data_IF_424960870827
#
_entry.id   IF_424960870827
#
_cell.length_a   1.000
_cell.length_b   1.000
_cell.length_c   1.000
_cell.angle_alpha   90.00
_cell.angle_beta   90.00
_cell.angle_gamma   90.00
#
_symmetry.space_group_name_H-M   'P 1'
#
loop_
_entity.id
_entity.type
_entity.pdbx_description
1 polymer ?
#
# COMPACT_ATOMS: atom_id res chain seq x y z
N UNK A 1 -38.43 0.34 -39.32
CA UNK A 1 -37.72 0.66 -37.80
C UNK A 1 -37.14 1.55 -38.31
N UNK A 2 -37.46 2.52 -37.81
CA UNK A 2 -36.93 4.38 -37.62
C UNK A 2 -36.18 3.60 -36.71
N UNK A 3 -34.76 4.79 -37.04
CA UNK A 3 -33.90 4.48 -35.99
C UNK A 3 -34.33 5.75 -35.36
N UNK A 4 -34.40 5.75 -33.95
CA UNK A 4 -34.61 6.83 -33.12
C UNK A 4 -33.40 7.32 -33.09
N UNK A 5 -33.21 8.76 -33.16
CA UNK A 5 -32.15 9.63 -33.63
C UNK A 5 -31.86 9.61 -31.72
N UNK A 6 -30.90 9.12 -31.67
CA UNK A 6 -30.55 9.05 -29.73
C UNK A 6 -29.85 10.50 -29.83
N UNK A 7 -30.52 11.28 -29.03
CA UNK A 7 -30.51 12.86 -28.72
C UNK A 7 -28.87 12.56 -27.93
N UNK A 8 -28.08 13.56 -28.88
CA UNK A 8 -27.10 13.83 -28.07
C UNK A 8 -26.85 14.76 -26.63
N UNK A 9 -26.22 13.11 -26.12
CA UNK A 9 -26.29 13.92 -24.59
C UNK A 9 -25.28 15.14 -24.53
N UNK A 10 -25.86 16.29 -24.08
CA UNK A 10 -24.65 17.32 -23.93
C UNK A 10 -23.38 16.89 -23.32
N UNK A 11 -22.10 17.53 -23.45
CA UNK A 11 -20.99 17.85 -22.76
C UNK A 11 -20.72 18.98 -22.17
N UNK A 12 -20.86 18.67 -20.66
CA UNK A 12 -20.24 19.98 -19.75
C UNK A 12 -18.94 20.43 -20.10
N UNK A 13 -18.80 21.88 -20.03
CA UNK A 13 -17.90 22.73 -20.65
C UNK A 13 -17.15 23.77 -19.66
N UNK A 14 -16.21 23.97 -19.62
CA UNK A 14 -15.73 25.67 -19.26
C UNK A 14 -15.26 26.61 -19.52
N UNK A 15 -16.45 27.36 -19.15
CA UNK A 15 -16.50 28.54 -19.44
C UNK A 15 -15.57 29.56 -18.99
N UNK A 16 -14.29 30.24 -19.88
CA UNK A 16 -13.67 31.15 -18.62
C UNK A 16 -14.14 32.41 -17.37
N UNK A 17 -15.19 32.87 -18.01
CA UNK A 17 -16.54 33.75 -17.30
C UNK A 17 -16.72 33.03 -15.90
N UNK A 18 -16.42 31.82 -15.61
CA UNK A 18 -16.92 30.86 -14.93
C UNK A 18 -15.61 30.72 -13.94
N UNK A 19 -14.36 31.16 -13.95
CA UNK A 19 -13.14 30.18 -13.37
C UNK A 19 -12.67 30.77 -12.40
N UNK A 20 -13.14 32.33 -11.72
CA UNK A 20 -13.58 31.90 -10.14
C UNK A 20 -14.34 31.06 -9.21
N UNK A 21 -15.31 30.75 -10.22
CA UNK A 21 -16.77 29.89 -9.96
C UNK A 21 -15.63 28.46 -9.61
N UNK A 22 -14.89 27.88 -10.32
CA UNK A 22 -14.61 26.79 -10.30
C UNK A 22 -13.47 26.86 -9.37
N UNK A 23 -12.66 27.43 -8.78
CA UNK A 23 -11.39 28.05 -7.71
C UNK A 23 -12.08 27.68 -5.90
N UNK A 24 -13.53 27.91 -5.84
CA UNK A 24 -14.01 28.03 -4.50
C UNK A 24 -15.29 27.09 -4.37
N UNK A 25 -15.82 26.94 -3.52
CA UNK A 25 -17.06 26.63 -3.29
C UNK A 25 -17.99 27.42 -3.58
N UNK A 26 -19.11 26.73 -4.16
CA UNK A 26 -20.07 27.66 -4.82
C UNK A 26 -21.62 26.86 -4.90
N UNK A 27 -22.44 27.84 -4.76
CA UNK A 27 -23.84 27.43 -4.93
C UNK A 27 -25.01 27.02 -5.52
N UNK A 28 -23.82 27.32 -6.88
CA UNK A 28 -24.23 26.96 -8.53
C UNK A 28 -24.60 25.56 -8.88
N UNK A 29 -25.50 25.39 -8.77
CA UNK A 29 -25.48 23.60 -8.83
C UNK A 29 -25.53 22.88 -10.22
N UNK A 30 -25.45 23.74 -10.94
CA UNK A 30 -24.48 24.02 -12.23
C UNK A 30 -23.07 23.56 -12.36
N UNK A 31 -22.42 24.25 -11.42
CA UNK A 31 -21.50 23.87 -11.52
C UNK A 31 -20.69 22.90 -10.85
N UNK A 32 -19.55 21.99 -11.08
CA UNK A 32 -18.68 21.11 -10.37
C UNK A 32 -17.23 22.23 -10.00
N UNK A 33 -17.21 22.19 -8.98
CA UNK A 33 -16.10 23.25 -8.42
C UNK A 33 -14.43 22.35 -8.81
N UNK A 34 -13.79 22.90 -9.01
CA UNK A 34 -11.67 22.09 -9.11
C UNK A 34 -12.14 21.00 -7.80
N UNK A 35 -11.50 19.90 -8.18
CA UNK A 35 -11.45 19.21 -6.71
C UNK A 35 -9.78 19.25 -6.92
N UNK A 36 -8.97 19.52 -5.83
CA UNK A 36 -7.46 18.96 -5.21
C UNK A 36 -7.68 17.89 -4.91
N UNK A 37 -7.13 16.62 -5.38
CA UNK A 37 -6.98 15.23 -4.76
C UNK A 37 -6.06 15.60 -3.53
N UNK A 38 -5.83 14.91 -2.20
CA UNK A 38 -5.29 14.66 -1.17
C UNK A 38 -3.86 14.76 -1.35
N UNK A 39 -3.10 15.45 -0.79
CA UNK A 39 -1.58 15.51 -0.18
C UNK A 39 -1.15 14.83 0.71
N UNK A 40 -2.04 14.51 2.11
CA UNK A 40 -1.41 13.51 2.97
C UNK A 40 -2.76 12.46 3.07
N UNK A 41 -2.30 11.35 3.25
CA UNK A 41 -3.19 10.26 3.52
C UNK A 41 -1.86 9.22 4.68
N UNK A 42 -2.69 8.75 4.93
CA UNK A 42 -2.09 7.51 6.39
C UNK A 42 -3.38 6.51 6.87
N UNK A 43 -2.75 5.27 7.09
CA UNK A 43 -3.32 4.30 7.78
C UNK A 43 -2.58 4.53 9.38
N UNK A 44 -4.32 3.84 10.30
CA UNK A 44 -4.34 3.25 11.39
C UNK A 44 -3.78 1.75 11.63
N UNK A 45 -2.55 1.51 12.44
CA UNK A 45 -2.52 0.37 12.26
C UNK A 45 -3.73 -0.34 13.28
N UNK A 46 -3.84 -1.66 12.82
CA UNK A 46 -4.65 -2.73 13.67
C UNK A 46 -3.61 -4.15 13.70
N UNK A 47 -3.34 -4.64 14.81
CA UNK A 47 -3.72 -4.09 16.40
C UNK A 47 -3.98 -2.22 16.32
N UNK A 48 -4.29 -1.74 17.28
CA UNK A 48 -3.57 -0.68 18.23
C UNK A 48 -2.75 -0.87 18.76
N UNK A 49 -1.34 0.37 18.57
CA UNK A 49 -0.38 -0.17 19.08
C UNK A 49 -0.35 1.49 19.79
N UNK A 50 0.84 1.10 20.91
CA UNK A 50 1.33 2.65 21.40
C UNK A 50 2.96 2.88 20.83
N UNK A 51 3.45 3.71 20.20
CA UNK A 51 4.26 3.83 19.17
C UNK A 51 5.12 5.14 20.66
N UNK A 52 6.59 3.84 21.22
CA UNK A 52 7.59 4.47 21.97
C UNK A 52 7.03 3.98 23.63
N UNK A 53 6.87 4.93 24.47
CA UNK A 53 6.90 4.71 25.99
C UNK A 53 5.36 4.55 26.17
N UNK A 54 4.95 3.28 26.54
CA UNK A 54 3.94 2.97 27.14
C UNK A 54 3.47 4.06 28.21
N UNK A 55 2.50 4.59 27.98
CA UNK A 55 1.82 5.85 28.28
C UNK A 55 1.09 4.61 30.41
N UNK A 56 1.55 5.86 31.44
CA UNK A 56 1.79 4.58 32.97
C UNK A 56 -0.11 4.72 33.35
N UNK A 57 -0.78 3.80 33.96
CA UNK A 57 -2.04 3.77 34.49
C UNK A 57 -2.46 4.85 34.23
N UNK A 58 -1.78 5.53 35.44
CA UNK A 58 -2.09 7.00 36.26
C UNK A 58 -2.54 7.67 34.78
N UNK A 59 -1.65 8.28 33.86
CA UNK A 59 -1.70 8.89 32.62
C UNK A 59 -3.19 8.49 31.56
N UNK A 60 -3.08 7.51 31.60
CA UNK A 60 -4.24 6.60 30.74
C UNK A 60 -5.50 6.70 31.22
N UNK A 61 -5.71 6.44 32.71
CA UNK A 61 -6.88 6.94 33.38
C UNK A 61 -7.75 8.31 33.40
N UNK A 62 -6.76 9.30 32.98
CA UNK A 62 -6.94 10.69 32.97
C UNK A 62 -7.46 11.05 31.92
N UNK A 63 -7.52 10.48 31.02
CA UNK A 63 -7.19 10.57 29.70
C UNK A 63 -6.66 11.84 28.89
N UNK A 64 -5.21 11.84 30.08
CA UNK A 64 -4.49 13.32 29.27
C UNK A 64 -3.19 12.66 28.25
N UNK A 65 -3.31 11.52 28.13
CA UNK A 65 -2.41 11.25 26.63
C UNK A 65 -2.43 11.99 25.48
N UNK A 66 -1.89 12.58 25.10
CA UNK A 66 -2.11 13.23 23.76
C UNK A 66 -1.69 11.81 23.02
N UNK A 67 -3.05 11.35 22.09
CA UNK A 67 -2.63 10.06 21.31
C UNK A 67 -2.68 10.87 20.20
N UNK A 68 -2.56 12.15 19.58
CA UNK A 68 -2.68 12.76 18.61
C UNK A 68 -0.68 13.49 18.49
N UNK A 69 0.07 13.02 19.12
CA UNK A 69 1.17 13.72 19.63
C UNK A 69 2.27 13.14 18.46
N UNK A 70 2.43 13.64 18.00
CA UNK A 70 3.68 13.08 16.60
C UNK A 70 4.80 12.77 17.86
N UNK A 71 5.30 11.87 17.09
CA UNK A 71 6.56 10.69 17.80
C UNK A 71 7.74 10.95 17.28
N UNK A 72 6.98 10.57 15.58
CA UNK A 72 8.70 10.68 14.43
C UNK A 72 8.10 11.33 13.70
N UNK A 73 8.60 12.59 12.99
CA UNK A 73 8.75 12.98 11.52
C UNK A 73 9.83 13.07 11.14
N UNK A 74 9.81 12.13 9.63
CA UNK A 74 11.24 11.89 8.64
C UNK A 74 10.72 12.58 7.13
N UNK A 75 11.33 12.82 6.31
CA UNK A 75 11.47 13.33 5.03
C UNK A 75 12.36 12.25 4.30
N UNK A 76 11.92 11.71 3.71
CA UNK A 76 12.10 10.36 3.06
C UNK A 76 12.59 11.13 1.14
N UNK A 77 13.86 9.77 1.14
CA UNK A 77 14.34 10.84 -0.25
C UNK A 77 13.94 10.86 -1.48
N UNK A 78 13.02 9.99 -1.21
CA UNK A 78 11.68 10.22 -2.62
C UNK A 78 10.87 11.67 -2.31
N UNK A 79 10.89 12.27 -1.30
CA UNK A 79 10.25 13.14 -1.47
C UNK A 79 8.82 13.63 -0.60
N UNK A 80 8.54 12.01 -0.27
CA UNK A 80 7.71 12.28 0.95
C UNK A 80 8.04 12.38 2.57
N UNK A 81 6.99 13.13 3.08
CA UNK A 81 7.18 13.48 4.60
C UNK A 81 6.53 12.67 5.60
N UNK A 82 7.10 11.52 6.33
CA UNK A 82 6.26 10.13 7.22
C UNK A 82 6.18 11.29 8.27
N UNK A 83 5.38 11.04 9.15
CA UNK A 83 4.70 11.18 10.35
C UNK A 83 3.83 10.52 10.92
N UNK A 84 4.37 10.20 12.59
CA UNK A 84 3.73 8.84 12.78
C UNK A 84 3.73 9.39 14.31
N UNK A 85 2.07 9.61 14.83
CA UNK A 85 1.50 9.61 16.01
C UNK A 85 1.88 8.49 17.10
N UNK A 86 1.74 9.04 18.75
CA UNK A 86 1.82 8.13 19.35
C UNK A 86 0.61 7.03 19.23
N UNK A 87 -0.36 7.04 18.67
CA UNK A 87 -1.92 5.74 18.44
C UNK A 87 -1.59 5.02 18.09
N UNK A 88 -0.30 4.89 16.59
CA UNK A 88 -0.31 4.26 15.60
C UNK A 88 -0.62 4.79 14.20
N UNK A 89 -0.60 5.75 13.96
CA UNK A 89 -1.32 6.35 13.06
C UNK A 89 -0.05 7.01 12.31
N UNK A 90 0.24 6.37 10.89
CA UNK A 90 1.27 6.85 9.85
C UNK A 90 0.53 7.81 9.24
N UNK A 91 1.09 8.74 8.75
CA UNK A 91 0.91 9.18 7.64
C UNK A 91 1.94 9.59 7.01
N UNK A 92 1.52 10.31 5.87
CA UNK A 92 2.45 10.43 4.24
C UNK A 92 1.87 11.63 3.92
N UNK A 93 2.89 12.38 3.63
CA UNK A 93 2.52 13.46 2.86
C UNK A 93 3.47 13.68 1.51
N UNK A 94 2.57 13.13 0.17
CA UNK A 94 3.03 12.84 -1.04
C UNK A 94 2.93 14.24 -1.48
N UNK A 95 3.29 15.27 -1.05
CA UNK A 95 3.27 16.71 -1.54
C UNK A 95 4.35 16.85 -2.59
N UNK A 96 5.06 16.66 -2.24
CA UNK A 96 6.92 16.76 -3.07
C UNK A 96 7.13 15.40 -4.09
N UNK A 97 6.29 14.05 -4.17
CA UNK A 97 6.76 12.71 -4.21
C UNK A 97 5.75 13.00 -5.85
N UNK A 98 7.00 12.58 -6.88
CA UNK A 98 7.20 12.62 -7.88
C UNK A 98 6.28 11.79 -9.13
N UNK A 99 6.43 10.81 -8.43
CA UNK A 99 5.68 9.44 -8.82
C UNK A 99 4.10 9.53 -8.74
N UNK A 100 3.80 10.39 -7.46
CA UNK A 100 2.40 10.46 -7.74
C UNK A 100 1.79 11.78 -6.59
N UNK A 101 2.31 12.78 -7.33
CA UNK A 101 1.88 14.25 -6.56
C UNK A 101 0.37 14.80 -6.51
N UNK A 102 -0.09 15.34 -5.71
CA UNK A 102 -1.13 15.57 -5.69
C UNK A 102 -1.53 16.20 -7.00
N UNK A 103 -2.80 16.36 -7.75
CA UNK A 103 -3.20 16.87 -8.83
C UNK A 103 -5.11 17.85 -9.14
N UNK A 104 -4.66 18.42 -9.78
CA UNK A 104 -6.04 19.46 -9.79
C UNK A 104 -7.17 18.87 -11.04
N UNK A 105 -8.47 18.08 -10.42
CA UNK A 105 -9.07 17.45 -11.31
C UNK A 105 -9.95 18.79 -12.13
N UNK A 106 -10.35 19.47 -13.09
CA UNK A 106 -10.59 20.00 -13.70
C UNK A 106 -12.32 20.22 -13.72
N UNK A 107 -12.66 21.38 -12.33
CA UNK A 107 -13.91 21.79 -12.66
C UNK A 107 -14.49 21.86 -13.87
N UNK A 108 -16.01 21.99 -14.13
CA UNK A 108 -16.87 22.23 -15.32
C UNK A 108 -18.30 22.55 -14.96
N UNK A 109 -18.88 23.23 -16.18
CA UNK A 109 -20.37 23.63 -16.16
C UNK A 109 -21.37 22.41 -16.28
N UNK A 110 -22.16 22.21 -15.40
CA UNK A 110 -23.60 21.10 -16.46
C UNK A 110 -24.18 21.79 -17.37
N UNK A 111 -24.52 21.51 -18.48
CA UNK A 111 -25.38 22.39 -19.41
C UNK A 111 -26.83 22.76 -19.19
N UNK A 112 -27.20 21.43 -18.03
CA UNK A 112 -28.85 21.75 -17.82
C UNK A 112 -28.47 21.05 -16.09
N UNK A 113 -28.49 21.24 -15.38
CA UNK A 113 -28.40 21.04 -13.69
C UNK A 113 -29.65 19.84 -14.13
N UNK A 114 -29.70 18.77 -12.67
CA UNK A 114 -30.34 17.48 -12.98
C UNK A 114 -30.38 16.71 -14.26
N UNK A 115 -30.05 16.95 -15.32
CA UNK A 115 -30.30 16.30 -16.47
C UNK A 115 -29.13 15.23 -17.19
N UNK A 116 -28.90 14.60 -17.51
CA UNK A 116 -27.85 13.47 -17.65
C UNK A 116 -26.56 14.06 -18.84
N UNK A 117 -25.73 14.41 -18.39
CA UNK A 117 -24.64 15.13 -18.99
C UNK A 117 -22.99 14.12 -19.34
N UNK A 118 -22.42 14.33 -20.08
CA UNK A 118 -20.89 14.06 -20.15
C UNK A 118 -20.17 14.66 -19.46
N UNK A 119 -18.98 14.20 -18.70
CA UNK A 119 -18.03 14.70 -17.88
C UNK A 119 -16.99 15.46 -19.31
N UNK A 120 -16.35 16.79 -19.09
CA UNK A 120 -15.26 17.27 -20.41
C UNK A 120 -14.15 15.96 -20.62
N UNK A 121 -13.48 15.77 -21.47
CA UNK A 121 -12.39 14.89 -21.46
C UNK A 121 -11.38 15.06 -20.18
N UNK A 122 -11.09 16.60 -20.50
CA UNK A 122 -9.47 16.90 -19.24
C UNK A 122 -10.22 16.48 -17.68
N UNK A 123 -11.33 16.45 -17.36
CA UNK A 123 -11.67 16.11 -16.20
C UNK A 123 -11.68 14.31 -15.92
N UNK A 124 -12.10 13.47 -17.33
CA UNK A 124 -11.97 12.43 -17.49
C UNK A 124 -10.56 11.84 -16.93
N UNK A 125 -9.91 12.76 -17.76
CA UNK A 125 -8.34 12.37 -17.93
C UNK A 125 -7.98 12.26 -16.44
N UNK A 126 -8.01 13.82 -15.68
CA UNK A 126 -7.48 13.91 -14.57
C UNK A 126 -7.97 13.21 -13.50
N UNK A 127 -8.83 12.74 -13.61
CA UNK A 127 -9.57 11.86 -12.54
C UNK A 127 -8.92 10.51 -12.81
N UNK A 128 -9.17 9.63 -14.23
CA UNK A 128 -8.47 8.35 -14.25
C UNK A 128 -6.88 8.81 -13.65
N UNK A 129 -5.88 9.66 -13.85
CA UNK A 129 -4.44 9.93 -13.30
C UNK A 129 -4.77 10.14 -11.82
N UNK A 130 -5.90 10.75 -11.31
CA UNK A 130 -5.69 11.05 -9.62
C UNK A 130 -5.71 8.98 -9.26
N UNK A 131 -7.40 8.69 -9.82
CA UNK A 131 -7.06 7.58 -9.34
C UNK A 131 -5.95 6.08 -9.02
N UNK A 132 -5.08 6.32 -10.69
CA UNK A 132 -3.78 5.94 -10.49
C UNK A 132 -3.01 6.53 -9.46
N UNK A 133 -2.59 7.61 -9.27
CA UNK A 133 -2.16 8.15 -8.17
C UNK A 133 -2.27 7.36 -6.57
N UNK A 134 -3.64 7.62 -6.18
CA UNK A 134 -4.20 6.65 -5.00
C UNK A 134 -3.95 5.86 -5.01
N UNK A 135 -4.07 4.79 -6.26
CA UNK A 135 -4.00 3.42 -5.75
C UNK A 135 -2.20 3.44 -5.50
N UNK A 136 -0.68 4.15 -6.60
CA UNK A 136 0.66 3.93 -6.08
C UNK A 136 0.56 4.62 -4.89
N UNK A 137 0.08 5.09 -4.40
CA UNK A 137 0.11 5.67 -2.47
C UNK A 137 -0.10 4.40 -1.52
N UNK A 138 -1.37 4.11 -1.85
CA UNK A 138 -1.89 2.82 -1.14
C UNK A 138 -0.79 1.69 -1.08
N UNK A 139 -0.42 1.58 -1.95
CA UNK A 139 0.71 0.34 -2.49
C UNK A 139 2.15 1.13 -1.97
N UNK A 140 2.25 2.03 -1.54
CA UNK A 140 3.28 2.48 -1.00
C UNK A 140 3.26 2.54 0.59
N UNK A 141 1.89 2.64 1.33
CA UNK A 141 1.58 2.74 2.65
C UNK A 141 2.06 1.17 2.94
N UNK A 142 1.13 0.61 1.60
CA UNK A 142 1.24 -1.17 1.62
C UNK A 142 2.72 -1.94 2.09
N UNK A 143 3.25 -1.41 1.43
CA UNK A 143 5.41 -1.29 1.37
C UNK A 143 5.72 -1.07 2.69
N UNK A 144 5.24 0.34 3.16
CA UNK A 144 5.42 0.15 4.86
C UNK A 144 4.86 -0.69 5.78
N UNK A 145 3.84 -0.62 5.60
CA UNK A 145 3.22 -1.90 6.49
C UNK A 145 4.00 -2.73 7.00
N UNK A 146 5.11 -3.36 5.47
CA UNK A 146 5.84 -4.91 4.98
C UNK A 146 7.27 -4.63 5.84
N UNK A 147 7.24 -3.25 5.81
CA UNK A 147 8.79 -2.60 6.12
C UNK A 147 8.53 -3.06 7.40
N UNK A 148 7.86 -2.33 8.60
CA UNK A 148 7.05 -2.07 9.48
C UNK A 148 7.23 -3.47 10.46
N UNK A 149 6.86 -4.79 9.72
CA UNK A 149 6.43 -6.15 10.08
C UNK A 149 8.04 -7.08 10.03
N UNK A 150 8.62 -6.49 9.24
CA UNK A 150 10.13 -6.73 8.67
C UNK A 150 10.69 -5.70 9.83
N UNK A 151 11.13 -5.04 10.49
CA UNK A 151 11.40 -4.94 11.79
C UNK A 151 10.85 -4.88 12.45
N UNK A 152 9.79 -5.10 13.25
CA UNK A 152 9.32 -5.99 14.42
C UNK A 152 10.04 -7.21 14.52
N UNK A 153 10.35 -7.71 13.55
CA UNK A 153 10.91 -9.43 13.06
C UNK A 153 12.25 -8.85 13.96
N UNK A 154 12.75 -8.24 13.22
CA UNK A 154 14.22 -7.82 13.32
C UNK A 154 14.57 -7.84 14.71
N UNK A 155 13.94 -6.49 15.19
CA UNK A 155 14.27 -5.93 16.56
C UNK A 155 13.92 -6.81 17.72
N UNK A 156 12.43 -6.71 17.82
CA UNK A 156 11.77 -7.04 18.76
C UNK A 156 11.70 -8.77 18.97
N UNK A 157 12.07 -9.59 18.00
CA UNK A 157 11.83 -10.94 17.69
C UNK A 157 10.46 -11.34 17.80
N UNK A 158 9.15 -10.53 17.67
CA UNK A 158 7.95 -10.51 17.91
C UNK A 158 7.65 -10.15 16.62
N UNK A 159 6.76 -10.84 16.34
CA UNK A 159 6.09 -10.27 14.80
C UNK A 159 3.91 -10.10 15.17
N UNK A 160 3.61 -9.16 15.14
CA UNK A 160 2.52 -8.88 15.04
C UNK A 160 1.98 -9.33 14.04
N UNK A 161 0.21 -9.63 13.59
CA UNK A 161 -0.24 -9.59 12.80
C UNK A 161 -0.03 -8.48 11.70
N UNK A 162 -0.46 -9.07 10.76
CA UNK A 162 -0.29 -8.52 9.33
C UNK A 162 -1.38 -7.24 9.33
N UNK A 163 -0.79 -6.28 8.93
CA UNK A 163 -2.19 -5.15 9.11
C UNK A 163 -3.18 -5.15 7.89
N UNK A 164 -3.59 -4.55 7.66
CA UNK A 164 -5.15 -4.38 6.76
C UNK A 164 -4.52 -4.04 5.44
N UNK A 165 -4.60 -4.55 4.68
CA UNK A 165 -4.40 -3.71 3.12
C UNK A 165 -5.08 -2.90 2.65
N UNK A 166 -4.57 -1.44 2.22
CA UNK A 166 -5.06 -0.47 1.85
C UNK A 166 -5.38 -0.55 0.77
N UNK A 167 -6.16 -0.16 -0.18
CA UNK A 167 -6.87 -0.01 -1.16
C UNK A 167 -7.15 1.47 -1.63
N UNK A 168 -6.87 1.66 -3.17
CA UNK A 168 -7.24 3.74 -3.52
C UNK A 168 -8.64 3.62 -2.89
N UNK A 169 -9.84 2.60 -2.74
CA UNK A 169 -10.98 3.19 -2.49
C UNK A 169 -10.70 3.69 -1.07
N UNK A 170 -9.98 3.34 -0.16
CA UNK A 170 -9.55 3.73 1.42
C UNK A 170 -9.08 4.99 1.23
N UNK A 171 -8.31 5.68 0.43
CA UNK A 171 -7.49 6.68 0.39
C UNK A 171 -8.52 7.85 -0.43
N UNK A 172 -9.49 7.68 -0.72
CA UNK A 172 -10.91 8.78 -1.36
C UNK A 172 -11.96 8.81 -0.55
N UNK A 173 -11.07 8.11 1.09
CA UNK A 173 -12.87 7.80 2.19
C UNK A 173 -12.43 8.57 2.94
N UNK A 174 -11.48 9.97 3.27
CA UNK A 174 -11.19 10.64 3.89
C UNK A 174 -12.06 10.99 5.11
N UNK A 175 -11.42 10.62 6.43
CA UNK A 175 -12.35 10.95 8.14
C UNK A 175 -11.29 12.59 7.93
N UNK A 176 -11.75 13.10 8.77
CA UNK A 176 -10.40 14.40 9.49
C UNK A 176 -9.75 14.32 10.17
N UNK A 177 -8.39 14.32 10.42
CA UNK A 177 -7.42 13.71 11.28
C UNK A 177 -7.94 14.15 12.91
N UNK A 178 -8.81 14.82 12.80
CA UNK A 178 -9.35 15.17 14.87
C UNK A 178 -9.89 14.29 15.16
N UNK A 179 -10.27 13.03 14.59
CA UNK A 179 -11.45 12.40 14.94
C UNK A 179 -9.95 11.00 15.57
N UNK A 180 -10.37 10.90 16.51
CA UNK A 180 -9.48 9.30 17.56
C UNK A 180 -10.52 8.37 17.27
N UNK A 181 -9.41 7.62 16.64
CA UNK A 181 -9.55 6.07 16.42
C UNK A 181 -10.58 5.07 17.47
N UNK A 182 -11.63 4.65 17.59
CA UNK A 182 -12.23 3.46 18.56
C UNK A 182 -11.80 2.29 18.54
N UNK A 183 -11.22 1.60 18.95
CA UNK A 183 -10.94 0.41 18.42
C UNK A 183 -10.53 -0.15 19.79
N UNK A 184 -11.54 -1.75 19.53
CA UNK A 184 -11.39 -2.66 20.52
C UNK A 184 -10.61 -4.04 20.34
N UNK A 185 -9.65 -4.57 20.66
CA UNK A 185 -9.35 -5.82 20.70
C UNK A 185 -9.97 -6.82 20.87
N UNK A 186 -9.98 -7.99 19.95
CA UNK A 186 -10.67 -9.17 20.19
C UNK A 186 -11.67 -9.58 18.83
N UNK A 187 -11.08 -9.87 17.39
CA UNK A 187 -12.03 -10.64 16.85
C UNK A 187 -12.78 -11.74 16.81
N UNK A 188 -12.26 -12.38 18.00
CA UNK A 188 -13.18 -13.64 18.63
C UNK A 188 -14.02 -13.34 19.80
N UNK A 189 -13.81 -12.48 20.55
CA UNK A 189 -14.94 -11.96 21.73
C UNK A 189 -15.91 -11.19 20.59
N UNK A 190 -17.23 -11.58 20.29
CA UNK A 190 -18.28 -11.15 19.94
C UNK A 190 -18.72 -9.88 20.63
N UNK A 191 -18.39 -8.85 21.19
CA UNK A 191 -18.49 -8.05 22.39
C UNK A 191 -17.49 -6.91 21.99
N UNK A 192 -16.32 -7.53 21.65
CA UNK A 192 -15.82 -6.51 21.19
C UNK A 192 -16.05 -6.18 19.30
N UNK A 193 -16.81 -7.08 18.54
CA UNK A 193 -17.07 -6.59 17.39
C UNK A 193 -18.14 -5.30 17.53
N UNK A 194 -19.17 -5.84 18.47
CA UNK A 194 -20.41 -5.00 18.88
C UNK A 194 -19.58 -3.85 19.56
N UNK A 195 -18.82 -3.26 20.14
CA UNK A 195 -17.73 -2.54 20.99
C UNK A 195 -17.61 -1.56 19.63
N UNK A 196 -16.67 -2.40 18.46
CA UNK A 196 -16.06 -1.58 17.32
C UNK A 196 -17.13 -1.15 16.91
N UNK A 197 -18.44 -1.52 16.13
CA UNK A 197 -19.47 -1.02 15.76
C UNK A 197 -20.08 0.13 16.47
N UNK A 198 -20.22 0.00 17.51
CA UNK A 198 -20.94 0.84 18.92
C UNK A 198 -19.99 2.11 18.89
N UNK A 199 -19.03 2.04 19.06
CA UNK A 199 -17.95 3.21 19.27
C UNK A 199 -17.78 3.63 17.73
N UNK A 200 -17.67 3.32 16.58
CA UNK A 200 -17.71 4.25 15.58
C UNK A 200 -19.53 4.79 15.04
N UNK A 201 -20.75 4.47 15.82
CA UNK A 201 -21.70 4.74 16.04
C UNK A 201 -21.85 5.74 17.13
N UNK A 202 -21.50 5.88 18.13
CA UNK A 202 -22.27 6.53 19.46
C UNK A 202 -20.74 7.17 20.04
N UNK A 203 -20.96 8.24 20.34
CA UNK A 203 -19.55 8.99 21.40
C UNK A 203 -19.20 8.58 22.40
N UNK A 204 -19.86 7.48 22.64
CA UNK A 204 -19.33 6.79 24.52
C UNK A 204 -18.02 6.93 25.01
N UNK A 205 -17.75 6.50 25.94
CA UNK A 205 -16.86 6.29 27.09
C UNK A 205 -15.23 5.65 26.55
N UNK A 206 -14.46 6.10 26.15
CA UNK A 206 -13.12 5.12 25.88
C UNK A 206 -12.42 4.06 26.94
N UNK A 207 -13.41 3.20 27.46
CA UNK A 207 -12.93 2.44 28.55
C UNK A 207 -12.09 1.44 27.60
N UNK A 208 -12.58 0.74 26.74
CA UNK A 208 -11.57 -0.03 25.34
C UNK A 208 -10.33 0.23 24.96
N UNK A 209 -9.62 1.47 25.23
CA UNK A 209 -8.85 2.47 24.84
C UNK A 209 -7.16 2.19 25.04
N UNK A 210 -7.66 0.90 25.94
CA UNK A 210 -6.22 0.87 26.44
C UNK A 210 -5.54 -0.46 26.40
N UNK A 211 -6.15 -1.09 25.80
CA UNK A 211 -5.33 -2.34 25.60
C UNK A 211 -5.03 -2.26 23.68
N UNK A 212 -3.84 -1.78 23.89
CA UNK A 212 -2.92 -1.05 22.88
C UNK A 212 -1.44 -2.26 23.27
N UNK A 213 -0.93 -2.13 21.69
CA UNK A 213 0.63 -2.91 22.28
C UNK A 213 1.38 -2.40 21.76
N UNK A 214 2.60 -2.11 23.19
CA UNK A 214 3.79 -1.16 22.88
C UNK A 214 4.83 -1.59 21.74
N UNK A 215 5.11 -0.81 20.94
CA UNK A 215 6.18 -0.49 19.80
C UNK A 215 6.97 -0.11 19.97
N UNK A 216 8.18 -0.45 20.08
CA UNK A 216 9.51 0.17 20.15
C UNK A 216 9.75 1.58 19.10
N UNK A 217 10.28 2.75 19.54
CA UNK A 217 10.39 3.31 18.39
C UNK A 217 11.81 3.03 17.65
N UNK A 218 12.23 2.66 17.73
CA UNK A 218 12.99 1.88 17.13
C UNK A 218 13.01 0.87 15.90
N UNK A 219 11.97 0.68 16.02
CA UNK A 219 11.22 -0.35 14.84
C UNK A 219 10.56 0.39 14.16
N UNK A 220 10.36 1.82 14.16
CA UNK A 220 9.30 2.62 13.51
C UNK A 220 10.71 3.43 12.67
N UNK A 221 12.00 3.89 13.40
CA UNK A 221 12.79 4.34 12.73
C UNK A 221 13.46 3.53 11.40
N UNK A 222 13.89 1.89 12.09
CA UNK A 222 14.12 1.25 11.03
C UNK A 222 13.38 0.69 9.82
N UNK A 223 11.96 1.10 10.17
CA UNK A 223 11.00 0.46 8.85
C UNK A 223 11.27 1.99 8.07
N UNK A 224 11.32 2.83 8.48
CA UNK A 224 11.17 3.90 7.52
C UNK A 224 12.32 4.23 6.71
N UNK A 225 13.77 3.58 7.52
CA UNK A 225 14.88 3.49 6.70
C UNK A 225 14.70 2.39 5.92
N UNK A 226 14.21 1.37 6.09
CA UNK A 226 13.64 0.10 4.83
C UNK A 226 13.11 0.95 3.64
N UNK A 227 12.01 1.26 3.96
CA UNK A 227 10.99 2.12 2.68
C UNK A 227 11.67 2.94 2.23
N UNK A 228 12.67 3.62 2.64
CA UNK A 228 13.43 4.80 2.28
C UNK A 228 14.50 4.02 1.24
N UNK A 229 15.32 3.42 1.55
CA UNK A 229 15.78 1.97 0.66
C UNK A 229 15.15 1.91 -0.51
N UNK A 230 13.58 1.01 -0.42
CA UNK A 230 13.09 0.66 -1.48
C UNK A 230 12.66 1.97 -2.08
N UNK A 231 12.47 2.83 -2.18
CA UNK A 231 12.37 4.09 -3.07
C UNK A 231 13.21 4.61 -3.07
N UNK A 232 14.59 4.48 -2.80
CA UNK A 232 15.68 5.27 -3.58
C UNK A 232 16.05 4.18 -4.60
N UNK A 233 15.50 3.51 -5.26
CA UNK A 233 15.84 2.34 -6.22
C UNK A 233 15.49 2.75 -7.39
N UNK A 234 16.13 2.99 -8.43
CA UNK A 234 16.20 3.79 -9.63
C UNK A 234 14.67 3.57 -10.20
N UNK A 235 14.15 2.08 -10.35
CA UNK A 235 12.99 1.67 -10.81
C UNK A 235 12.38 1.32 -9.55
N UNK A 236 11.85 2.41 -8.53
CA UNK A 236 10.88 2.47 -7.39
C UNK A 236 9.75 1.95 -8.41
N UNK A 237 9.02 2.43 -9.15
CA UNK A 237 7.82 2.40 -9.63
C UNK A 237 7.81 0.72 -10.09
N UNK A 238 8.30 0.00 -10.59
CA UNK A 238 8.68 -1.13 -10.75
C UNK A 238 7.83 -1.77 -9.39
N UNK A 239 9.28 -1.74 -8.47
CA UNK A 239 9.40 -2.76 -7.03
C UNK A 239 8.42 -2.75 -6.34
N UNK A 240 7.70 -1.13 -6.26
CA UNK A 240 6.50 -1.08 -5.44
C UNK A 240 5.66 -1.84 -5.07
N UNK A 241 4.82 -2.43 -6.70
CA UNK A 241 4.10 -3.62 -6.68
C UNK A 241 4.66 -4.57 -6.37
N UNK A 242 5.66 -4.86 -6.24
CA UNK A 242 5.94 -6.70 -6.14
C UNK A 242 6.14 -6.46 -4.67
N UNK A 243 6.90 -6.07 -4.49
CA UNK A 243 6.78 -5.72 -2.55
C UNK A 243 5.42 -5.39 -1.55
N UNK A 244 4.01 -4.92 -2.64
CA UNK A 244 2.79 -5.19 -1.80
C UNK A 244 2.61 -5.82 -2.41
N UNK A 245 2.84 -7.11 -3.94
CA UNK A 245 2.19 -8.17 -3.93
C UNK A 245 2.38 -9.41 -2.80
N UNK A 246 3.72 -9.03 -2.21
CA UNK A 246 3.60 -10.46 -0.73
C UNK A 246 3.32 -10.31 -0.19
N UNK A 247 3.67 -8.57 0.31
CA UNK A 247 2.52 -8.29 1.48
C UNK A 247 1.02 -8.78 1.58
N UNK A 248 0.68 -8.60 0.13
CA UNK A 248 -0.92 -9.04 0.02
C UNK A 248 -1.11 -10.23 0.56
N UNK A 249 0.14 -11.10 -0.13
CA UNK A 249 -0.13 -13.13 -0.37
C UNK A 249 -0.18 -13.19 1.63
N UNK A 250 1.24 -12.24 2.27
CA UNK A 250 0.99 -12.52 3.08
C UNK A 250 -0.59 -12.00 4.23
N UNK A 251 -1.06 -11.14 3.48
CA UNK A 251 -2.56 -10.81 4.39
C UNK A 251 -4.02 -12.13 3.52
N UNK A 252 -3.52 -12.42 2.54
CA UNK A 252 -4.26 -13.35 1.55
C UNK A 252 -3.77 -14.73 2.90
N UNK A 253 -3.14 -15.03 3.38
CA UNK A 253 -2.67 -16.26 4.29
C UNK A 253 -3.12 -16.21 5.49
N UNK A 254 -3.44 -14.82 5.82
CA UNK A 254 -3.85 -14.91 7.63
C UNK A 254 -5.61 -14.91 7.13
N UNK A 255 -6.52 -14.83 5.82
CA UNK A 255 -7.42 -14.80 5.51
C UNK A 255 -7.70 -16.68 5.17
N UNK A 256 -6.58 -17.05 5.21
CA UNK A 256 -6.81 -18.82 4.90
C UNK A 256 -6.38 -18.72 3.46
N UNK A 257 -6.99 -17.90 2.28
CA UNK A 257 -7.13 -17.86 0.66
C UNK A 257 -5.50 -18.40 0.12
N UNK A 258 -5.30 -19.42 0.64
CA UNK A 258 -3.86 -19.88 0.16
C UNK A 258 -3.34 -20.24 -1.33
N UNK A 259 -4.93 -20.16 -1.87
CA UNK A 259 -4.60 -20.14 -3.43
C UNK A 259 -4.66 -18.47 -4.34
N UNK A 260 -5.00 -17.71 -3.87
CA UNK A 260 -4.51 -16.33 -4.22
C UNK A 260 -3.36 -15.75 -3.23
N UNK A 261 -2.69 -16.18 -2.06
CA UNK A 261 -1.43 -16.07 -1.37
C UNK A 261 0.05 -16.51 -2.78
N UNK A 262 -0.29 -18.31 -3.05
CA UNK A 262 0.30 -18.63 -3.73
C UNK A 262 0.46 -17.83 -5.27
N UNK A 263 -0.44 -17.37 -5.69
CA UNK A 263 -0.69 -16.31 -6.83
C UNK A 263 0.45 -15.06 -7.06
N UNK A 264 0.14 -14.71 -5.79
CA UNK A 264 0.70 -12.99 -5.99
C UNK A 264 1.86 -13.25 -5.02
N UNK A 265 2.84 -14.19 -4.46
CA UNK A 265 4.11 -14.62 -3.87
C UNK A 265 5.00 -15.05 -5.17
N UNK A 266 4.49 -15.62 -6.45
CA UNK A 266 4.59 -16.32 -7.27
C UNK A 266 4.86 -15.47 -8.44
N UNK A 267 4.00 -14.47 -8.32
CA UNK A 267 3.87 -13.15 -9.44
C UNK A 267 5.27 -12.31 -8.78
N UNK A 268 5.50 -12.01 -7.75
CA UNK A 268 6.32 -11.60 -7.22
C UNK A 268 7.73 -11.98 -7.78
N UNK A 269 7.97 -13.33 -7.24
CA UNK A 269 9.00 -14.59 -7.18
C UNK A 269 9.81 -14.10 -9.20
N UNK A 270 8.49 -14.57 -9.89
CA UNK A 270 8.89 -14.77 -11.21
C UNK A 270 9.51 -12.83 -12.09
N UNK A 271 8.84 -11.97 -11.15
CA UNK A 271 9.27 -10.90 -11.30
C UNK A 271 10.63 -10.23 -11.16
N UNK A 272 11.16 -10.70 -10.13
CA UNK A 272 12.58 -10.78 -9.14
C UNK A 272 13.06 -11.37 -9.93
N UNK A 273 13.15 -12.82 -10.61
CA UNK A 273 13.81 -13.46 -11.95
C UNK A 273 13.80 -13.09 -12.84
N UNK A 274 12.78 -12.56 -13.44
CA UNK A 274 13.09 -11.59 -14.53
C UNK A 274 13.81 -10.70 -14.79
N UNK A 275 14.07 -9.46 -13.34
CA UNK A 275 15.15 -8.61 -13.18
C UNK A 275 16.31 -9.50 -13.06
N UNK A 276 16.33 -10.36 -12.08
CA UNK A 276 17.82 -11.22 -12.22
C UNK A 276 18.43 -11.66 -13.05
N UNK A 277 17.75 -12.32 -14.31
CA UNK A 277 18.39 -12.66 -15.70
C UNK A 277 18.14 -11.47 -16.58
N UNK A 278 17.81 -10.27 -16.30
CA UNK A 278 18.17 -9.38 -17.46
C UNK A 278 19.44 -8.60 -16.22
N UNK A 279 19.95 -8.63 -15.57
CA UNK A 279 21.23 -8.17 -14.71
C UNK A 279 22.26 -9.09 -15.02
N UNK A 280 21.96 -10.43 -15.43
CA UNK A 280 22.79 -11.94 -16.03
C UNK A 280 23.10 -11.50 -17.05
N UNK A 281 22.60 -10.82 -17.89
CA UNK A 281 22.26 -11.02 -19.61
C UNK A 281 23.36 -9.79 -19.95
N UNK A 282 22.70 -8.59 -19.26
CA UNK A 282 23.90 -7.17 -19.48
C UNK A 282 24.86 -8.08 -19.06
N UNK A 283 25.56 -8.23 -17.86
CA UNK A 283 26.83 -8.67 -17.12
C UNK A 283 27.86 -9.68 -18.14
N UNK A 284 27.25 -10.56 -19.13
CA UNK A 284 27.40 -11.46 -20.02
C UNK A 284 27.95 -10.38 -21.31
N UNK A 285 26.75 -9.35 -22.03
CA UNK A 285 26.76 -8.59 -22.67
C UNK A 285 28.05 -7.88 -22.41
N UNK A 286 28.88 -7.24 -21.38
CA UNK A 286 29.42 -6.45 -20.80
C UNK A 286 30.80 -7.22 -20.82
N UNK A 287 31.20 -8.25 -20.48
CA UNK A 287 31.86 -9.16 -21.03
C UNK A 287 32.41 -9.57 -22.27
N UNK A 288 31.45 -9.08 -23.30
CA UNK A 288 31.95 -9.87 -24.69
C UNK A 288 31.57 -10.93 -24.63
N UNK A 289 31.02 -11.77 -23.48
CA UNK A 289 30.38 -13.15 -24.12
C UNK A 289 29.13 -13.53 -24.79
N UNK A 290 28.19 -12.58 -24.66
CA UNK A 290 26.83 -12.03 -25.41
C UNK A 290 26.87 -11.29 -26.50
N UNK A 291 26.22 -11.61 -27.60
CA UNK A 291 26.01 -10.68 -28.49
C UNK A 291 24.74 -9.65 -28.52
N UNK A 292 24.61 -8.70 -28.92
CA UNK A 292 23.07 -7.96 -28.56
C UNK A 292 21.81 -9.19 -29.41
N UNK A 293 22.53 -9.56 -30.53
CA UNK A 293 21.44 -10.30 -31.44
C UNK A 293 20.97 -11.60 -30.01
N UNK A 294 22.10 -12.45 -29.73
CA UNK A 294 21.79 -13.16 -29.05
C UNK A 294 21.20 -13.16 -27.49
N UNK A 295 21.08 -11.83 -27.13
CA UNK A 295 20.71 -10.88 -25.95
C UNK A 295 18.98 -11.20 -26.42
N UNK A 296 18.71 -10.29 -27.33
CA UNK A 296 17.64 -10.50 -27.81
C UNK A 296 16.74 -11.70 -27.39
N UNK A 297 17.32 -12.85 -28.46
CA UNK A 297 17.27 -14.02 -28.03
C UNK A 297 16.67 -14.87 -27.09
N UNK A 298 17.87 -14.65 -25.85
CA UNK A 298 17.45 -15.22 -24.68
C UNK A 298 16.51 -13.96 -23.95
N UNK A 299 16.18 -12.95 -24.06
CA UNK A 299 15.01 -12.08 -23.47
C UNK A 299 13.45 -12.62 -23.86
N UNK A 300 13.55 -13.37 -25.02
CA UNK A 300 12.15 -13.63 -25.67
C UNK A 300 11.12 -14.74 -24.50
N UNK A 301 10.06 -14.64 -24.92
CA UNK A 301 9.00 -15.93 -24.08
C UNK A 301 9.32 -17.01 -23.99
N UNK A 302 10.23 -17.27 -25.26
CA UNK A 302 10.84 -19.11 -25.12
C UNK A 302 11.57 -19.75 -24.06
N UNK A 303 12.32 -18.84 -23.64
CA UNK A 303 12.86 -18.74 -22.06
C UNK A 303 11.95 -18.39 -21.08
N UNK A 304 11.32 -19.72 -20.95
CA UNK A 304 9.97 -19.82 -19.39
C UNK A 304 11.19 -19.15 -18.30
N UNK A 305 10.37 -19.02 -17.07
CA UNK A 305 11.01 -18.84 -15.89
C UNK A 305 11.24 -19.83 -14.97
N UNK A 306 11.31 -21.10 -15.72
CA UNK A 306 11.77 -22.23 -14.86
C UNK A 306 13.02 -22.14 -15.38
N UNK A 307 13.16 -22.33 -17.13
CA UNK A 307 14.87 -22.17 -17.62
C UNK A 307 15.75 -21.12 -17.17
N UNK A 308 14.97 -20.08 -16.94
CA UNK A 308 16.12 -18.88 -16.09
C UNK A 308 16.61 -19.32 -15.21
N UNK A 309 15.73 -19.95 -14.40
CA UNK A 309 15.67 -19.93 -13.05
C UNK A 309 16.72 -21.02 -12.57
N UNK A 310 17.01 -22.06 -13.14
CA UNK A 310 17.86 -23.81 -13.63
C UNK A 310 19.47 -22.74 -14.62
N UNK A 311 18.91 -22.11 -15.49
CA UNK A 311 20.16 -21.11 -15.77
C UNK A 311 21.20 -20.34 -15.08
N UNK A 312 20.20 -19.66 -13.86
CA UNK A 312 21.13 -18.55 -12.98
C UNK A 312 20.94 -20.15 -11.80
N UNK A 313 20.79 -20.84 -11.17
CA UNK A 313 21.50 -21.34 -10.51
C UNK A 313 22.77 -22.58 -11.04
N UNK A 314 22.77 -22.92 -12.28
CA UNK A 314 23.82 -23.32 -13.25
C UNK A 314 24.86 -22.84 -13.18
N UNK A 315 24.49 -20.88 -13.40
CA UNK A 315 25.70 -19.87 -13.16
C UNK A 315 26.01 -19.86 -12.21
N UNK A 316 25.50 -20.42 -10.82
CA UNK A 316 25.58 -19.67 -9.53
C UNK A 316 25.32 -17.91 -9.26
N UNK A 317 24.25 -17.88 -9.65
CA UNK A 317 23.93 -16.58 -9.89
C UNK A 317 22.77 -16.76 -8.97
N UNK A 318 21.93 -17.79 -8.56
CA UNK A 318 20.80 -18.44 -7.76
C UNK A 318 21.33 -19.34 -6.61
N UNK A 319 21.06 -19.59 -5.52
CA UNK A 319 21.52 -20.53 -4.61
C UNK A 319 20.86 -21.49 -4.99
N UNK A 320 21.09 -23.20 -4.84
CA UNK A 320 20.75 -24.17 -4.87
C UNK A 320 19.16 -24.08 -3.71
N UNK A 321 18.92 -24.08 -2.36
CA UNK A 321 18.14 -23.57 -1.71
C UNK A 321 17.47 -23.28 -1.94
N UNK A 322 17.92 -21.50 -2.88
CA UNK A 322 16.83 -20.58 -3.24
C UNK A 322 15.94 -21.11 -4.63
N UNK A 323 17.02 -21.66 -5.52
CA UNK A 323 16.25 -22.31 -6.39
C UNK A 323 15.12 -22.96 -6.26
N UNK A 324 15.20 -24.34 -5.07
CA UNK A 324 14.50 -25.61 -4.73
C UNK A 324 13.27 -24.53 -4.49
N UNK A 325 13.28 -23.32 -3.50
CA UNK A 325 11.93 -22.84 -2.99
C UNK A 325 11.35 -21.74 -4.12
N UNK A 326 11.63 -21.14 -5.32
CA UNK A 326 11.43 -21.01 -6.22
C UNK A 326 10.91 -22.36 -7.09
N UNK A 327 11.33 -23.32 -7.63
CA UNK A 327 10.49 -24.30 -8.16
C UNK A 327 9.13 -24.77 -7.67
N UNK A 328 9.36 -25.25 -6.07
CA UNK A 328 8.60 -25.84 -5.22
C UNK A 328 6.79 -24.44 -5.90
N UNK A 329 7.21 -23.21 -5.28
CA UNK A 329 6.22 -22.10 -5.58
C UNK A 329 6.09 -22.37 -7.20
N UNK A 330 6.27 -22.39 -7.99
CA UNK A 330 5.92 -22.23 -9.20
C UNK A 330 5.31 -23.92 -9.18
N UNK A 331 5.61 -24.87 -8.84
CA UNK A 331 4.24 -26.25 -8.68
C UNK A 331 3.38 -26.09 -8.01
N UNK A 332 3.46 -25.70 -7.24
CA UNK A 332 1.91 -25.17 -5.87
C UNK A 332 1.17 -24.42 -6.83
N UNK A 333 1.94 -23.23 -7.67
CA UNK A 333 0.89 -22.50 -8.31
C UNK A 333 0.17 -22.73 -9.58
N UNK A 334 0.88 -23.61 -10.41
CA UNK A 334 0.47 -24.48 -11.53
C UNK A 334 -0.51 -25.45 -11.32
N UNK A 335 -0.28 -26.44 -9.84
CA UNK A 335 -1.27 -27.03 -9.93
C UNK A 335 -2.48 -26.49 -9.32
N UNK A 336 -2.34 -25.49 -8.66
CA UNK A 336 -3.80 -24.49 -8.10
C UNK A 336 -4.63 -23.77 -9.36
N UNK A 337 -3.65 -23.44 -10.73
CA UNK A 337 -4.12 -22.97 -11.86
C UNK A 337 -4.76 -23.64 -12.64
N UNK A 338 -4.10 -24.59 -13.23
CA UNK A 338 -4.65 -25.35 -13.19
C UNK A 338 -5.90 -26.58 -13.12
N UNK A 339 -5.58 -27.08 -12.11
CA UNK A 339 -6.26 -28.19 -11.25
C UNK A 339 -7.17 -27.44 -9.93
N UNK A 340 -6.87 -26.46 -9.80
CA UNK A 340 -8.23 -25.53 -8.44
C UNK A 340 -7.37 -26.15 -7.61
N UNK A 341 -5.80 -27.33 -7.58
CA UNK A 341 -5.60 -28.04 -5.96
C UNK A 341 -5.19 -27.34 -4.99
N UNK A 342 -5.94 -26.80 -4.26
CA UNK A 342 -5.35 -26.02 -2.60
C UNK A 342 -3.88 -26.11 -2.27
N UNK A 343 -3.41 -24.94 -2.56
CA UNK A 343 -1.85 -25.11 -1.99
C UNK A 343 -1.59 -25.25 -0.56
N UNK A 344 -0.64 -26.17 -0.36
CA UNK A 344 -0.69 -26.24 1.69
C UNK A 344 0.45 -24.87 2.21
N UNK A 345 0.32 -24.58 3.35
CA UNK A 345 0.61 -24.24 4.18
C UNK A 345 2.52 -23.78 3.83
N UNK A 346 2.80 -25.33 3.90
CA UNK A 346 4.83 -25.35 3.63
C UNK A 346 4.72 -24.90 2.07
N UNK A 347 3.82 -25.00 1.23
CA UNK A 347 4.10 -24.16 -0.22
C UNK A 347 4.16 -22.86 -0.13
N UNK A 348 3.23 -22.77 0.73
CA UNK A 348 3.60 -21.03 0.81
C UNK A 348 4.41 -20.30 1.51
N UNK A 349 4.87 -21.05 2.39
CA UNK A 349 6.52 -20.19 3.30
C UNK A 349 7.56 -20.76 2.24
N UNK A 350 7.59 -22.15 1.88
CA UNK A 350 8.88 -21.83 0.47
C UNK A 350 8.45 -20.59 -0.56
N UNK A 351 7.11 -20.26 -1.05
CA UNK A 351 7.16 -19.46 -1.92
C UNK A 351 7.60 -17.73 -1.31
N UNK A 352 6.95 -17.78 -0.16
CA UNK A 352 7.61 -16.37 1.29
C UNK A 352 8.76 -16.16 0.90
N UNK A 353 9.75 -17.81 1.38
CA UNK A 353 11.16 -17.39 1.33
C UNK A 353 11.78 -17.20 0.27
N UNK A 354 11.22 -17.68 -0.57
CA UNK A 354 11.88 -17.29 -1.89
C UNK A 354 11.81 -16.16 -2.11
N UNK A 355 10.63 -15.40 -2.16
CA UNK A 355 10.36 -13.95 -2.51
C UNK A 355 11.42 -12.98 -1.75
N UNK A 356 11.57 -13.67 -0.28
CA UNK A 356 12.43 -12.59 0.90
C UNK A 356 13.85 -12.61 0.06
N UNK A 357 14.39 -14.24 0.16
CA UNK A 357 15.66 -14.67 -0.72
C UNK A 357 16.23 -13.78 -2.02
N UNK A 358 15.23 -13.92 -2.99
CA UNK A 358 15.28 -13.00 -4.39
C UNK A 358 15.33 -11.41 -3.85
N UNK A 359 14.30 -10.87 -2.84
CA UNK A 359 14.76 -9.18 -3.07
C UNK A 359 16.12 -8.99 -1.98
N UNK A 360 16.77 -10.19 -1.45
CA UNK A 360 18.16 -9.86 -1.10
C UNK A 360 19.09 -10.07 -2.06
N UNK A 361 19.16 -10.71 -2.91
CA UNK A 361 19.75 -11.32 -3.94
C UNK A 361 19.79 -10.34 -4.87
N UNK A 362 18.31 -9.52 -5.68
CA UNK A 362 18.58 -8.55 -6.68
C UNK A 362 18.53 -7.27 -6.23
N UNK A 363 17.99 -6.98 -4.92
CA UNK A 363 18.07 -6.02 -4.50
C UNK A 363 18.64 -4.85 -2.85
N UNK A 364 19.16 -6.27 -2.46
CA UNK A 364 20.31 -5.68 -0.88
C UNK A 364 19.02 -5.83 -0.39
N UNK A 365 17.94 -5.98 -0.09
CA UNK A 365 16.95 -5.30 0.49
C UNK A 365 16.38 -6.85 1.23
N UNK A 366 16.74 -6.35 2.89
CA UNK A 366 16.12 -7.60 3.27
C UNK A 366 15.14 -7.32 3.92
N UNK A 367 13.55 -7.85 3.30
CA UNK A 367 12.22 -8.43 3.90
C UNK A 367 11.93 -9.16 4.72
N UNK A 368 11.24 -9.40 5.54
CA UNK A 368 10.68 -10.26 6.10
C UNK A 368 8.61 -10.32 5.96
N UNK A 369 8.48 -11.47 5.72
CA UNK A 369 6.72 -11.11 5.74
C UNK A 369 5.88 -12.45 6.39
N UNK A 370 5.43 -11.96 7.60
CA UNK A 370 5.16 -12.86 8.55
C UNK A 370 4.17 -14.20 8.24
N UNK A 371 4.38 -15.16 8.11
CA UNK A 371 2.80 -16.37 8.28
C UNK A 371 2.60 -16.78 9.41
N UNK A 372 2.53 -15.67 10.31
CA UNK A 372 1.58 -15.79 11.65
C UNK A 372 0.21 -16.30 11.30
N UNK A 373 -0.56 -17.40 11.65
CA UNK A 373 -2.04 -17.70 12.05
C UNK A 373 -2.72 -16.66 12.60
N UNK A 374 -2.25 -15.55 12.78
CA UNK A 374 -3.20 -14.84 13.69
C UNK A 374 -4.98 -14.98 13.03
N UNK A 375 -5.44 -14.42 14.33
CA UNK A 375 -6.79 -14.65 14.29
C UNK A 375 -7.32 -13.66 13.13
N UNK A 376 -7.80 -13.22 12.18
CA UNK A 376 -8.74 -12.82 11.26
C UNK A 376 -9.04 -11.42 11.99
N UNK A 377 -8.31 -10.74 12.39
CA UNK A 377 -8.92 -9.53 12.60
C UNK A 377 -10.51 -8.96 11.66
N UNK A 378 -11.16 -8.67 13.15
CA UNK A 378 -12.81 -8.15 12.18
C UNK A 378 -11.72 -7.03 11.22
N UNK A 379 -12.50 -6.86 10.09
CA UNK A 379 -12.17 -5.42 9.48
C UNK A 379 -12.63 -3.99 9.74
N UNK A 380 -11.78 -3.60 10.74
CA UNK A 380 -12.64 -1.75 11.06
C UNK A 380 -11.46 -1.00 9.81
N UNK A 381 -11.68 -0.96 8.90
CA UNK A 381 -11.36 -0.08 8.54
C UNK A 381 -11.24 1.70 8.39
N UNK A 382 -10.44 2.12 9.06
CA UNK A 382 -10.45 3.54 9.17
C UNK A 382 -9.26 4.33 7.92
N UNK A 383 -8.78 5.14 7.22
CA UNK A 383 -8.01 5.83 6.11
C UNK A 383 -8.43 6.86 6.74
N UNK A 384 -7.18 7.65 6.72
CA UNK A 384 -7.27 9.01 7.16
C UNK A 384 -7.02 9.98 5.31
N UNK A 385 -7.45 11.43 5.54
CA UNK A 385 -7.18 11.60 4.05
C UNK A 385 -7.45 13.40 4.55
N UNK A 386 -6.27 14.20 3.92
CA UNK A 386 -6.84 15.37 4.24
C UNK A 386 -6.68 16.33 3.00
N UNK A 387 -7.56 17.40 2.66
CA UNK A 387 -6.93 18.28 1.82
C UNK A 387 -5.97 19.42 2.20
N UNK A 388 -4.83 19.80 1.66
CA UNK A 388 -4.04 20.68 1.90
C UNK A 388 -4.17 21.75 3.45
N UNK A 389 -2.82 21.78 4.39
CA UNK A 389 -2.12 22.07 5.08
C UNK A 389 -2.02 23.78 5.05
N UNK A 390 -3.13 24.56 4.65
CA UNK A 390 -2.92 25.74 4.26
C UNK A 390 -3.04 26.87 6.25
N UNK A 391 -3.00 26.25 6.65
CA UNK A 391 -3.23 26.06 8.20
C UNK A 391 -2.18 25.55 8.33
N UNK A 392 -1.04 26.61 8.26
CA UNK A 392 0.54 26.28 9.20
C UNK A 392 0.37 27.26 10.20
N UNK A 393 -0.66 26.86 11.10
CA UNK A 393 -0.12 27.65 12.50
C UNK A 393 0.49 27.28 13.62
N UNK A 394 1.46 27.11 13.62
CA UNK A 394 2.23 26.80 14.60
C UNK A 394 1.52 26.87 16.28
N UNK A 395 1.80 25.90 16.85
CA UNK A 395 1.98 25.38 18.34
C UNK A 395 2.70 26.77 19.04
N UNK A 396 2.18 27.98 19.24
CA UNK A 396 2.33 29.07 20.27
C UNK A 396 1.17 28.91 21.55
N UNK A 397 1.00 28.11 21.72
CA UNK A 397 0.25 28.67 23.35
C UNK A 397 0.57 27.36 24.07
#
# INVERSE_FOLDING_TARGET
MEVVAVARIPRGYRNPEDEPLFKRATNDPSICPDTVTASVEGYFRVPAIWIGEEPSDTAASRQSVDLQAEVVSRQLRAGIEVRVLRDGTFLFDFASWDLAPPIVIPGYRVPSPGMPHRVPLATEEASSKSEQYAVLRAQTMNVHQSCLATSEWMLSRSSHDVGLPLTAANTLKGRDFTDCLRYSEGARDISSIYRNIWNQSASGRMDSAWHRLALDIDVVHHSLDTLDEILAVEDAASLIPIVEAVYLASCRYTEGRLGEAIILAWGACEQLLAKMWGTFLKSMQSSGRLTGQRRSRLGTRDYTVSVRAEMLELGSRLDYELYRQVDDARIARNKWAHDMKAPSTAQLHSAMSAAEGLFEEVYDIRLRFPLNAGSPGVPAWNVWVAADSSNRVSPHC
#
